data_IF_936072804598
#
_entry.id   IF_936072804598
#
_cell.length_a   1.000
_cell.length_b   1.000
_cell.length_c   1.000
_cell.angle_alpha   90.00
_cell.angle_beta   90.00
_cell.angle_gamma   90.00
#
_symmetry.space_group_name_H-M   'P 1'
#
loop_
_entity.id
_entity.type
_entity.pdbx_description
1 polymer ?
#
# COMPACT_ATOMS: atom_id res chain seq x y z
N UNK A 1 10.11 -8.39 2.06
CA UNK A 1 11.05 -8.18 1.10
C UNK A 1 11.62 -6.95 1.13
N UNK A 2 13.18 -6.55 0.82
CA UNK A 2 13.40 -5.91 -0.01
C UNK A 2 13.15 -4.97 -1.32
N UNK A 3 12.83 -5.49 -2.27
CA UNK A 3 11.89 -5.36 -2.99
C UNK A 3 10.56 -4.77 -2.89
N UNK A 4 10.10 -4.91 -1.89
CA UNK A 4 8.63 -4.42 -1.37
C UNK A 4 8.98 -3.45 -0.83
N UNK A 5 9.97 -2.76 0.08
CA UNK A 5 10.04 -1.91 0.21
C UNK A 5 10.95 -0.74 -0.61
N UNK A 6 11.10 -1.55 -1.80
CA UNK A 6 11.72 -0.53 -2.32
C UNK A 6 10.61 0.18 -3.45
N UNK A 7 9.76 -0.96 -3.91
CA UNK A 7 8.10 -0.03 -4.75
C UNK A 7 7.66 0.67 -3.59
N UNK A 8 7.39 0.56 -2.41
CA UNK A 8 6.99 1.47 -1.36
C UNK A 8 7.10 2.46 -1.93
N UNK A 9 8.96 2.86 -1.47
CA UNK A 9 9.48 3.61 -1.10
C UNK A 9 9.63 4.64 -2.71
N UNK A 10 9.46 3.67 -3.93
CA UNK A 10 9.13 4.16 -4.75
C UNK A 10 7.84 4.81 -5.11
N UNK A 11 6.87 4.21 -4.67
CA UNK A 11 5.36 4.92 -4.90
C UNK A 11 4.84 6.09 -4.57
N UNK A 12 5.75 6.31 -2.99
CA UNK A 12 5.57 7.51 -2.07
C UNK A 12 6.21 8.59 -3.09
N UNK A 13 7.60 8.68 -3.54
CA UNK A 13 7.88 9.28 -4.29
C UNK A 13 7.36 9.93 -5.63
N UNK A 14 6.79 8.85 -6.05
CA UNK A 14 5.84 9.37 -7.42
C UNK A 14 4.63 10.34 -6.85
N UNK A 15 4.02 10.07 -5.92
CA UNK A 15 3.26 10.81 -5.45
C UNK A 15 3.90 12.05 -5.07
N UNK A 16 4.66 12.19 -3.96
CA UNK A 16 4.98 13.21 -3.87
C UNK A 16 5.85 13.80 -5.04
N UNK A 17 5.95 13.63 -6.26
CA UNK A 17 6.25 14.39 -7.32
C UNK A 17 5.50 14.85 -8.34
N UNK A 18 4.05 14.09 -7.90
CA UNK A 18 2.83 14.76 -8.82
C UNK A 18 2.03 15.43 -7.96
N UNK A 19 2.24 15.70 -6.53
CA UNK A 19 1.97 16.90 -6.29
C UNK A 19 2.66 18.11 -6.00
N UNK A 20 4.36 17.86 -6.14
CA UNK A 20 5.08 19.04 -6.31
C UNK A 20 4.99 19.95 -8.26
N UNK A 21 4.40 19.21 -8.75
CA UNK A 21 4.38 19.34 -10.16
C UNK A 21 2.64 20.30 -10.11
N UNK A 22 2.26 20.37 -8.86
CA UNK A 22 0.61 20.33 -8.84
C UNK A 22 -0.24 19.66 -10.24
N UNK A 23 -0.27 18.62 -10.18
CA UNK A 23 -0.81 17.29 -10.70
C UNK A 23 -1.38 16.56 -9.80
N UNK A 24 -2.11 17.53 -9.02
CA UNK A 24 -3.63 16.85 -8.02
C UNK A 24 -4.19 15.58 -8.50
N UNK A 25 -4.97 15.75 -9.35
CA UNK A 25 -5.08 14.60 -10.40
C UNK A 25 -4.36 13.16 -10.27
N UNK A 26 -2.98 12.96 -10.75
CA UNK A 26 -2.42 12.19 -10.66
C UNK A 26 -2.09 11.89 -9.53
N UNK A 27 -2.21 12.59 -8.76
CA UNK A 27 -1.69 12.37 -7.15
C UNK A 27 -2.73 11.85 -6.43
N UNK A 28 -4.13 12.25 -6.75
CA UNK A 28 -4.56 11.39 -6.05
C UNK A 28 -4.84 10.28 -6.34
N UNK A 29 -5.26 9.85 -8.06
CA UNK A 29 -4.97 8.35 -8.54
C UNK A 29 -4.09 7.25 -7.88
N UNK A 30 -2.74 8.08 -7.66
CA UNK A 30 -1.73 7.28 -7.08
C UNK A 30 -1.57 6.76 -6.04
N UNK A 31 -2.09 7.85 -5.05
CA UNK A 31 -3.04 7.95 -3.54
C UNK A 31 -3.64 6.73 -3.42
N UNK A 32 -4.36 6.87 -4.30
CA UNK A 32 -6.07 5.72 -4.52
C UNK A 32 -5.10 4.61 -4.62
N UNK A 33 -4.89 4.34 -5.34
CA UNK A 33 -3.55 2.78 -5.94
C UNK A 33 -3.22 2.37 -4.58
N UNK A 34 -2.10 3.37 -4.16
CA UNK A 34 -1.11 2.62 -3.24
C UNK A 34 -2.32 2.41 -2.33
N UNK A 35 -3.03 3.17 -1.23
CA UNK A 35 -4.43 2.78 -0.70
C UNK A 35 -4.99 1.32 -0.42
N UNK A 36 -5.21 1.10 -2.11
CA UNK A 36 -5.79 -0.25 -2.29
C UNK A 36 -4.39 -1.53 -1.94
N UNK A 37 -3.66 -1.06 -2.77
CA UNK A 37 -2.75 -2.00 -2.30
C UNK A 37 -2.48 -2.38 -0.79
N UNK A 38 -2.06 -1.15 0.00
CA UNK A 38 -2.11 -1.39 1.17
C UNK A 38 -3.28 -2.00 2.20
N UNK A 39 -4.57 -2.30 1.80
CA UNK A 39 -5.34 -2.47 2.41
C UNK A 39 -5.68 -3.59 1.98
N UNK A 40 -5.42 -4.08 0.76
CA UNK A 40 -5.48 -5.57 0.87
C UNK A 40 -3.94 -6.33 1.14
N UNK A 41 -2.78 -5.75 1.59
CA UNK A 41 -1.85 -6.27 2.01
C UNK A 41 -2.54 -6.33 3.90
N UNK A 42 -3.16 -5.46 4.04
CA UNK A 42 -3.27 -5.29 5.63
C UNK A 42 -4.57 -6.44 5.58
N UNK A 43 -5.36 -6.73 4.77
CA UNK A 43 -6.34 -7.85 5.27
C UNK A 43 -6.00 -8.94 4.74
N UNK A 44 -4.97 -9.44 3.99
CA UNK A 44 -4.46 -10.72 3.55
C UNK A 44 -3.94 -11.13 5.45
N UNK A 45 -3.09 -10.11 5.80
CA UNK A 45 -2.22 -10.42 6.45
C UNK A 45 -3.05 -10.67 8.07
N UNK A 46 -4.65 -9.86 8.24
CA UNK A 46 -5.54 -10.37 9.56
C UNK A 46 -5.70 -11.31 8.61
N UNK A 47 -6.28 -11.75 7.81
CA UNK A 47 -7.13 -13.02 7.91
C UNK A 47 -6.15 -14.13 7.92
N UNK A 48 -5.09 -14.06 7.44
CA UNK A 48 -4.08 -15.20 7.81
C UNK A 48 -3.76 -15.37 9.20
N UNK A 49 -3.52 -14.56 10.08
CA UNK A 49 -3.49 -14.55 11.43
C UNK A 49 -5.28 -15.01 12.26
N UNK A 50 -5.99 -14.44 12.02
CA UNK A 50 -7.50 -15.02 12.23
C UNK A 50 -7.57 -16.61 11.80
N UNK A 51 -7.16 -17.01 10.79
CA UNK A 51 -6.96 -18.61 10.62
C UNK A 51 -5.74 -19.14 11.60
N UNK A 52 -5.27 -18.52 12.07
CA UNK A 52 -4.01 -19.57 13.04
C UNK A 52 -4.27 -19.47 14.07
N UNK A 53 -5.39 -18.31 15.14
CA UNK A 53 -5.59 -18.31 15.91
C UNK A 53 -6.84 -19.21 16.06
N UNK A 54 -7.38 -19.35 14.91
CA UNK A 54 -8.62 -20.22 15.00
C UNK A 54 -8.12 -21.85 15.10
N UNK A 55 -7.20 -22.17 14.62
CA UNK A 55 -6.42 -23.10 14.79
C UNK A 55 -6.06 -23.85 16.26
N UNK A 56 -5.04 -22.81 16.76
CA UNK A 56 -4.90 -23.24 18.29
C UNK A 56 -6.01 -22.86 19.31
N UNK A 57 -7.41 -22.55 19.11
CA UNK A 57 -8.29 -22.44 19.05
C UNK A 57 -9.03 -23.90 19.77
#
# INVERSE_FOLDING_TARGET
SEKRLDDTFQEHLDIIRACLRNDWQEAAKQMSAHLEESKKATFQLIFSSTSAQSLTV
#
